data_IF_218130756094
#
_entry.id   IF_218130756094
#
_cell.length_a   1.000
_cell.length_b   1.000
_cell.length_c   1.000
_cell.angle_alpha   90.00
_cell.angle_beta   90.00
_cell.angle_gamma   90.00
#
_symmetry.space_group_name_H-M   'P 1'
#
loop_
_entity.id
_entity.type
_entity.pdbx_description
1 polymer ?
#
# COMPACT_ATOMS: atom_id res chain seq x y z
N UNK A 1 -32.11 -42.76 4.03
CA UNK A 1 -30.82 -41.82 2.97
C UNK A 1 -29.89 -40.70 3.55
N UNK A 2 -29.62 -40.73 5.05
CA UNK A 2 -28.67 -39.35 5.00
C UNK A 2 -27.04 -39.49 4.63
N UNK A 3 -26.66 -40.35 4.47
CA UNK A 3 -25.43 -40.21 3.79
C UNK A 3 -24.78 -39.31 2.39
N UNK A 4 -25.93 -39.39 1.78
CA UNK A 4 -25.55 -38.01 0.24
C UNK A 4 -25.01 -37.31 0.66
N UNK A 5 -25.38 -36.46 2.01
CA UNK A 5 -24.90 -35.24 2.39
C UNK A 5 -23.46 -34.82 2.97
N UNK A 6 -23.04 -35.76 3.83
CA UNK A 6 -22.09 -35.71 4.41
C UNK A 6 -20.68 -36.08 3.24
N UNK A 7 -20.87 -36.54 2.29
CA UNK A 7 -20.05 -36.98 1.26
C UNK A 7 -19.83 -35.53 0.72
N UNK A 8 -20.90 -34.56 -0.04
CA UNK A 8 -20.79 -32.95 -0.50
C UNK A 8 -20.03 -32.20 0.81
N UNK A 9 -20.23 -32.64 1.92
CA UNK A 9 -19.72 -31.47 2.79
C UNK A 9 -17.89 -31.77 3.15
N UNK A 10 -17.35 -33.01 3.01
CA UNK A 10 -16.05 -33.35 2.84
C UNK A 10 -15.56 -33.24 1.77
N UNK A 11 -16.07 -32.88 0.28
CA UNK A 11 -15.20 -32.28 -1.03
C UNK A 11 -15.18 -31.80 -0.53
N UNK A 12 -16.09 -30.30 -0.27
CA UNK A 12 -16.25 -29.41 -0.15
C UNK A 12 -15.18 -28.02 0.69
N UNK A 13 -15.08 -28.80 2.00
CA UNK A 13 -13.79 -28.44 2.92
C UNK A 13 -12.24 -28.78 2.24
N UNK A 14 -11.96 -30.27 1.33
CA UNK A 14 -11.27 -30.06 1.07
C UNK A 14 -10.67 -29.48 -0.45
N UNK A 15 -11.26 -28.68 -0.92
CA UNK A 15 -11.62 -27.76 -2.32
C UNK A 15 -11.04 -26.40 -1.29
N UNK A 16 -11.83 -26.16 -0.40
CA UNK A 16 -11.29 -24.79 0.31
C UNK A 16 -10.02 -24.71 1.11
N UNK A 17 -9.45 -26.08 1.85
CA UNK A 17 -8.36 -26.47 1.89
C UNK A 17 -7.09 -26.32 0.85
N UNK A 18 -6.97 -26.66 0.12
CA UNK A 18 -6.15 -26.61 -1.55
C UNK A 18 -6.00 -24.74 -2.13
N UNK A 19 -7.36 -24.30 -1.98
CA UNK A 19 -7.25 -22.62 -2.25
C UNK A 19 -6.41 -21.76 -1.20
N UNK A 20 -6.30 -22.34 -0.22
CA UNK A 20 -6.43 -21.51 0.79
C UNK A 20 -4.74 -22.22 0.97
N UNK A 21 -4.23 -22.76 0.73
CA UNK A 21 -2.37 -23.48 0.55
C UNK A 21 -1.90 -22.94 -0.84
N UNK A 22 -2.39 -23.02 -1.88
CA UNK A 22 -2.43 -21.96 -3.01
C UNK A 22 -2.42 -20.65 -2.89
N UNK A 23 -2.97 -19.78 -1.93
CA UNK A 23 -2.68 -18.73 -2.24
C UNK A 23 -1.69 -18.28 -1.09
N UNK A 24 -1.60 -19.42 -0.25
CA UNK A 24 -0.03 -18.70 0.62
C UNK A 24 1.07 -19.05 0.06
N UNK A 25 1.37 -20.09 -0.73
CA UNK A 25 2.22 -20.19 -1.64
C UNK A 25 2.67 -19.11 -2.85
N UNK A 26 1.36 -18.54 -2.94
CA UNK A 26 1.40 -17.16 -4.44
C UNK A 26 2.06 -16.31 -3.36
N UNK A 27 1.34 -15.92 -2.24
CA UNK A 27 2.20 -15.04 -1.11
C UNK A 27 4.06 -15.19 -1.22
N UNK A 28 3.92 -16.51 -0.61
CA UNK A 28 5.53 -16.43 -0.24
C UNK A 28 6.59 -15.96 -1.45
N UNK A 29 6.08 -16.55 -2.55
CA UNK A 29 6.50 -16.43 -4.10
C UNK A 29 6.46 -14.94 -4.42
N UNK A 30 5.76 -14.27 -4.04
CA UNK A 30 5.61 -12.65 -4.45
C UNK A 30 6.58 -11.79 -3.97
N UNK A 31 7.49 -10.83 -4.36
CA UNK A 31 8.62 -9.80 -3.65
C UNK A 31 7.65 -8.80 -3.12
N UNK A 32 6.72 -8.88 -3.75
CA UNK A 32 5.68 -8.03 -2.58
C UNK A 32 5.18 -8.00 -1.76
N UNK A 33 5.04 -9.39 -1.24
CA UNK A 33 4.57 -9.88 0.11
C UNK A 33 5.72 -10.27 0.89
N UNK A 34 6.83 -10.23 0.42
CA UNK A 34 8.23 -10.00 1.26
C UNK A 34 7.91 -9.70 2.39
N UNK A 35 8.36 -9.86 3.75
CA UNK A 35 8.35 -9.01 4.91
C UNK A 35 10.26 -9.02 5.30
N UNK A 36 10.10 -7.57 5.57
CA UNK A 36 11.34 -6.68 5.58
C UNK A 36 11.42 -5.05 5.73
N UNK A 37 12.65 -4.97 5.83
CA UNK A 37 13.20 -3.16 5.60
C UNK A 37 11.80 -2.93 4.50
N UNK A 38 10.80 -2.14 4.39
CA UNK A 38 10.17 -2.09 3.32
C UNK A 38 10.00 0.01 2.86
N UNK A 39 10.46 0.27 2.14
CA UNK A 39 10.65 1.22 1.59
C UNK A 39 9.57 1.55 0.08
N UNK A 40 9.01 3.10 0.00
CA UNK A 40 8.60 3.38 -1.15
C UNK A 40 8.88 4.52 -2.01
N UNK A 41 9.45 4.18 -2.86
CA UNK A 41 10.19 5.24 -4.20
C UNK A 41 9.32 5.30 -4.96
N UNK A 42 9.09 7.08 -4.89
CA UNK A 42 8.32 7.65 -5.95
C UNK A 42 9.42 9.05 -6.69
N UNK A 43 8.77 9.24 -7.65
CA UNK A 43 9.59 9.95 -9.23
C UNK A 43 10.84 9.36 -9.25
N UNK A 44 11.18 7.88 -9.89
CA UNK A 44 12.55 7.10 -10.14
C UNK A 44 13.08 7.37 -8.73
N UNK A 45 12.70 6.87 -7.77
CA UNK A 45 13.63 6.85 -6.04
C UNK A 45 14.31 8.67 -5.74
N UNK A 46 13.32 9.38 -6.77
CA UNK A 46 13.77 11.24 -6.11
C UNK A 46 13.08 10.87 -4.84
N UNK A 47 12.51 10.64 -4.32
CA UNK A 47 11.08 10.29 -3.19
C UNK A 47 11.59 9.09 -2.66
N UNK A 48 12.14 8.84 -1.62
CA UNK A 48 12.03 7.69 -0.73
C UNK A 48 11.45 7.90 0.42
N UNK A 49 10.14 6.96 1.03
CA UNK A 49 9.37 6.82 2.17
C UNK A 49 10.10 5.42 3.02
N UNK A 50 9.79 5.95 4.44
CA UNK A 50 10.08 4.70 5.38
C UNK A 50 8.83 3.85 5.34
N UNK A 51 8.49 2.86 5.11
CA UNK A 51 7.15 2.30 4.63
C UNK A 51 6.48 1.57 6.48
N UNK A 52 7.74 0.89 7.00
CA UNK A 52 7.83 0.42 8.43
C UNK A 52 7.46 1.32 9.11
N UNK A 53 8.17 2.54 9.60
CA UNK A 53 7.88 3.80 10.35
C UNK A 53 6.86 4.30 10.06
N UNK A 54 6.33 4.78 9.01
CA UNK A 54 4.98 4.85 8.85
C UNK A 54 3.75 3.90 9.15
N UNK A 55 4.11 2.25 9.16
CA UNK A 55 2.73 1.84 9.57
C UNK A 55 3.07 1.28 11.32
N UNK A 56 4.05 1.88 12.37
CA UNK A 56 4.44 2.09 13.38
C UNK A 56 3.63 3.84 13.56
N UNK A 57 3.55 4.74 12.98
CA UNK A 57 3.41 6.07 13.41
C UNK A 57 1.43 5.78 13.44
N UNK A 58 0.59 4.68 12.15
CA UNK A 58 -0.54 5.24 12.30
C UNK A 58 -1.09 3.98 13.07
N UNK A 59 -0.31 3.18 13.96
CA UNK A 59 -0.87 2.52 14.59
C UNK A 59 -1.39 2.51 15.79
N UNK A 60 -1.38 4.06 15.98
CA UNK A 60 -1.78 4.80 17.47
C UNK A 60 -3.25 4.67 17.69
N UNK A 61 -3.80 4.35 16.69
CA UNK A 61 -5.24 4.07 17.15
C UNK A 61 -6.44 4.80 16.62
N UNK A 62 -5.36 5.88 15.15
CA UNK A 62 -5.84 6.84 14.69
C UNK A 62 -6.68 6.15 13.34
N UNK A 63 -8.15 6.39 13.24
CA UNK A 63 -9.33 6.18 12.60
C UNK A 63 -8.66 6.73 10.89
N UNK A 64 -8.64 5.36 10.10
CA UNK A 64 -8.58 5.53 8.55
C UNK A 64 -9.86 6.13 8.01
N UNK A 65 -9.68 7.19 6.56
CA UNK A 65 -10.53 7.83 6.37
C UNK A 65 -10.59 7.35 4.81
N UNK A 66 -11.97 7.29 4.20
CA UNK A 66 -12.32 6.90 2.61
C UNK A 66 -11.98 7.89 1.98
N UNK A 67 -11.34 7.52 1.15
CA UNK A 67 -11.00 8.07 -0.13
C UNK A 67 -11.38 8.14 -1.50
N UNK A 68 -12.11 9.57 -2.27
CA UNK A 68 -12.70 9.23 -3.31
C UNK A 68 -12.63 8.90 -4.40
N UNK A 69 -13.23 8.06 -5.10
CA UNK A 69 -13.02 7.08 -6.39
C UNK A 69 -11.76 7.82 -7.28
N UNK A 70 -11.86 8.91 -7.70
CA UNK A 70 -11.19 10.04 -8.65
C UNK A 70 -9.49 9.35 -7.91
N UNK A 71 -9.56 10.34 -6.13
CA UNK A 71 -8.61 10.28 -5.81
C UNK A 71 -7.54 8.89 -5.99
N UNK A 72 -8.43 7.66 -5.70
CA UNK A 72 -7.84 5.89 -5.70
C UNK A 72 -7.48 5.85 -7.19
N UNK A 73 -8.65 6.36 -8.22
CA UNK A 73 -7.79 6.02 -9.13
C UNK A 73 -6.50 6.65 -9.60
N UNK A 74 -6.55 8.22 -9.12
CA UNK A 74 -5.10 8.60 -9.63
C UNK A 74 -3.70 8.08 -8.89
N UNK A 75 -3.82 8.17 -8.09
CA UNK A 75 -3.01 7.05 -7.02
C UNK A 75 -2.36 5.70 -7.69
N UNK A 76 -3.72 4.93 -8.03
CA UNK A 76 -3.21 3.79 -9.06
C UNK A 76 -2.47 3.97 -10.07
N UNK A 77 -2.74 4.92 -11.26
CA UNK A 77 -2.43 5.34 -12.01
C UNK A 77 -0.98 6.27 -12.25
N UNK A 78 -0.69 6.73 -11.13
CA UNK A 78 0.51 7.22 -11.25
C UNK A 78 1.55 5.77 -10.03
N UNK A 79 1.33 4.59 -10.06
CA UNK A 79 2.08 3.77 -9.31
C UNK A 79 2.63 2.32 -10.08
N UNK A 80 3.67 2.03 -10.25
CA UNK A 80 3.64 1.02 -10.56
C UNK A 80 3.24 -0.52 -9.96
N UNK A 81 1.80 -0.79 -10.26
CA UNK A 81 1.34 -2.12 -10.15
C UNK A 81 1.30 -3.19 -10.75
N UNK A 82 1.90 -4.17 -9.75
CA UNK A 82 2.14 -5.61 -10.50
C UNK A 82 0.66 -6.32 -10.14
N UNK A 83 -0.07 -7.16 -11.63
CA UNK A 83 -1.23 -7.43 -11.54
C UNK A 83 -0.92 -8.92 -10.52
N UNK A 84 -0.31 -9.76 -10.74
CA UNK A 84 0.08 -10.77 -9.29
C UNK A 84 -0.71 -10.77 -8.01
N UNK A 85 0.06 -9.28 -7.70
CA UNK A 85 0.36 -8.84 -6.19
C UNK A 85 -1.55 -8.40 -6.10
N UNK A 86 -2.06 -8.30 -7.05
CA UNK A 86 -3.67 -7.38 -6.08
C UNK A 86 -4.21 -7.94 -5.57
N UNK A 87 -4.07 -9.93 -6.44
CA UNK A 87 -5.26 -11.05 -6.31
C UNK A 87 -4.41 -11.63 -4.76
N UNK A 88 -3.90 -11.27 -4.37
CA UNK A 88 -3.18 -11.49 -2.91
C UNK A 88 -3.39 -10.75 -1.73
N UNK A 89 -3.47 -9.44 -2.01
CA UNK A 89 -4.04 -7.99 -0.97
C UNK A 89 -5.05 -8.47 -0.09
N UNK A 90 -5.19 -8.21 0.97
CA UNK A 90 -6.84 -7.95 1.43
C UNK A 90 -7.05 -6.70 1.49
N UNK A 91 -8.13 -6.47 0.40
CA UNK A 91 -8.74 -5.30 0.25
C UNK A 91 -9.68 -4.61 1.00
N UNK A 92 -9.29 -4.93 2.78
CA UNK A 92 -10.15 -4.28 3.74
C UNK A 92 -8.87 -3.61 4.46
N UNK A 93 -7.38 -3.97 4.32
CA UNK A 93 -6.79 -3.59 5.59
C UNK A 93 -6.45 -1.42 4.87
N UNK A 94 -6.50 -0.78 5.25
CA UNK A 94 -5.98 1.05 5.14
C UNK A 94 -5.23 0.87 4.47
N UNK A 95 -4.76 2.03 3.27
CA UNK A 95 -3.11 2.44 3.10
C UNK A 95 -2.67 3.55 4.32
N UNK A 96 -2.41 4.58 3.20
CA UNK A 96 -1.03 5.23 4.25
C UNK A 96 -0.91 6.21 3.18
N UNK A 97 -1.91 7.31 3.21
CA UNK A 97 -1.78 9.02 2.52
C UNK A 97 -0.55 9.61 3.27
N UNK A 98 0.77 10.07 2.38
CA UNK A 98 1.28 11.05 3.32
C UNK A 98 1.46 12.19 2.49
N UNK A 99 2.18 13.04 3.47
CA UNK A 99 2.10 14.72 2.20
C UNK A 99 3.49 14.41 1.67
N UNK A 100 3.24 14.89 0.39
CA UNK A 100 4.70 15.34 -0.38
C UNK A 100 4.94 17.02 -0.92
N UNK A 101 5.84 17.11 -0.63
CA UNK A 101 6.72 18.43 -1.46
C UNK A 101 7.74 18.53 -2.69
N UNK A 102 6.93 19.35 -3.65
CA UNK A 102 8.41 19.20 -4.85
C UNK A 102 7.88 20.28 -5.95
N UNK A 103 8.86 20.38 -6.62
CA UNK A 103 8.24 21.11 -7.98
C UNK A 103 7.70 20.91 -8.68
N UNK A 104 6.40 21.41 -9.31
CA UNK A 104 5.24 20.83 -10.08
C UNK A 104 6.17 21.25 -11.61
N UNK A 105 4.56 20.98 -12.78
CA UNK A 105 5.55 20.72 -13.55
C UNK A 105 5.84 22.34 -14.00
N UNK A 106 5.33 23.25 -13.52
CA UNK A 106 5.71 24.89 -14.28
C UNK A 106 6.87 25.06 -13.36
N UNK A 107 7.73 24.15 -12.63
CA UNK A 107 8.78 24.96 -11.79
C UNK A 107 8.19 25.39 -9.82
N UNK A 108 6.76 25.78 -10.05
CA UNK A 108 6.52 26.21 -8.91
C UNK A 108 6.52 25.11 -7.44
N UNK A 109 7.04 25.43 -6.29
CA UNK A 109 6.75 24.51 -5.33
C UNK A 109 5.30 24.40 -5.19
N UNK A 110 4.90 23.06 -4.87
CA UNK A 110 3.99 22.16 -4.68
C UNK A 110 3.65 21.80 -3.69
N UNK A 111 2.55 21.57 -2.99
CA UNK A 111 1.85 20.51 -1.73
C UNK A 111 0.99 19.57 -2.28
N UNK A 112 1.96 17.97 -2.31
CA UNK A 112 0.38 17.36 -2.66
C UNK A 112 0.24 16.27 -1.32
N UNK A 113 -0.10 15.20 -2.30
CA UNK A 113 -0.05 13.40 -1.20
C UNK A 113 0.05 12.55 -2.02
N UNK A 114 0.71 11.87 -1.10
CA UNK A 114 1.14 10.54 -2.21
C UNK A 114 1.07 9.62 -1.02
N UNK A 115 0.19 7.94 -1.92
CA UNK A 115 -0.26 7.28 -0.74
C UNK A 115 1.10 5.99 -0.79
N UNK A 116 1.51 5.79 0.11
CA UNK A 116 2.99 5.35 0.28
C UNK A 116 2.97 3.66 0.53
N UNK A 117 1.64 3.39 1.26
CA UNK A 117 1.32 2.24 1.26
C UNK A 117 0.17 1.79 1.01
N UNK A 118 -0.30 0.53 0.33
CA UNK A 118 -1.41 -0.15 -0.06
C UNK A 118 -1.92 0.64 -1.65
N UNK A 119 -0.99 0.57 -2.56
CA UNK A 119 -0.71 1.08 -3.86
C UNK A 119 -1.77 -0.23 -4.69
N UNK A 120 -1.62 -1.63 -4.26
CA UNK A 120 -2.45 -2.41 -5.05
C UNK A 120 -3.56 -3.10 -4.46
N UNK A 121 -3.76 -2.78 -2.71
CA UNK A 121 -4.73 -2.53 -2.20
C UNK A 121 -5.73 -1.80 -2.98
N UNK A 122 -5.60 -0.38 -3.51
CA UNK A 122 -6.14 0.30 -4.23
C UNK A 122 -6.13 0.09 -5.78
N UNK A 123 -5.37 -0.68 -6.00
CA UNK A 123 -5.97 -1.20 -7.43
C UNK A 123 -7.18 -2.14 -6.94
N UNK A 124 -6.98 -3.21 -6.26
CA UNK A 124 -7.87 -3.94 -6.05
C UNK A 124 -9.25 -3.58 -5.73
N UNK A 125 -9.64 -2.52 -5.04
CA UNK A 125 -10.84 -1.68 -4.84
C UNK A 125 -11.17 -1.25 -5.80
N UNK A 126 -10.24 -0.85 -6.80
CA UNK A 126 -10.64 0.26 -7.92
C UNK A 126 -11.41 -1.06 -8.60
N UNK A 127 -10.28 -1.92 -9.00
CA UNK A 127 -10.98 -2.89 -9.84
C UNK A 127 -12.48 -3.53 -9.38
N UNK A 128 -12.64 -4.13 -8.16
CA UNK A 128 -13.85 -4.94 -7.86
C UNK A 128 -14.92 -3.79 -7.31
N UNK A 129 -14.99 -2.07 -7.30
CA UNK A 129 -16.20 -1.07 -6.86
C UNK A 129 -16.16 -1.31 -5.46
N UNK A 130 -14.98 -1.35 -4.70
CA UNK A 130 -15.33 -1.47 -3.36
C UNK A 130 -14.37 0.07 -3.00
N UNK A 131 -14.85 0.11 -1.58
CA UNK A 131 -14.53 1.52 -1.34
C UNK A 131 -12.88 1.04 -0.27
N UNK A 132 -12.27 2.19 -0.51
CA UNK A 132 -10.85 2.23 -0.25
C UNK A 132 -10.67 3.48 0.83
N UNK A 133 -9.85 3.40 1.78
CA UNK A 133 -9.83 3.56 3.47
C UNK A 133 -7.74 3.94 3.31
N UNK A 134 -7.76 4.81 3.85
CA UNK A 134 -5.79 5.39 4.24
C UNK A 134 -5.85 5.83 5.36
N UNK A 135 -5.39 5.50 6.37
CA UNK A 135 -4.54 6.23 7.63
C UNK A 135 -4.00 7.43 6.76
N UNK A 136 -3.73 8.75 7.25
CA UNK A 136 -3.68 9.81 7.49
C UNK A 136 -2.14 10.46 7.94
N UNK A 137 -1.17 10.63 7.00
CA UNK A 137 0.19 11.19 7.77
C UNK A 137 0.15 12.55 8.44
N UNK A 138 0.29 13.26 8.92
CA UNK A 138 -0.09 14.48 9.29
C UNK A 138 2.23 15.11 8.91
N UNK A 139 1.77 16.41 8.39
CA UNK A 139 3.14 17.45 7.89
C UNK A 139 4.60 16.55 8.49
N UNK A 140 4.64 16.89 9.92
CA UNK A 140 5.87 16.23 10.57
C UNK A 140 5.98 14.87 10.51
N UNK A 141 4.84 13.92 10.66
CA UNK A 141 4.99 12.66 10.61
C UNK A 141 5.88 12.36 9.14
N UNK A 142 5.17 12.98 8.32
CA UNK A 142 4.99 12.68 6.76
C UNK A 142 7.13 13.06 6.20
N UNK A 143 7.11 13.90 7.14
CA UNK A 143 8.99 14.81 7.23
C UNK A 143 9.81 13.51 7.94
N UNK A 144 9.25 12.38 9.29
CA UNK A 144 9.88 11.79 9.34
C UNK A 144 10.29 10.75 9.01
N UNK A 145 9.33 10.01 8.01
CA UNK A 145 9.52 8.92 7.02
C UNK A 145 10.34 9.28 5.67
N UNK A 146 10.28 10.34 5.65
CA UNK A 146 11.52 10.87 4.23
C UNK A 146 12.89 10.15 4.42
N UNK A 147 13.49 9.69 3.55
CA UNK A 147 14.81 9.27 3.64
C UNK A 147 15.14 9.57 2.75
N UNK A 148 14.52 9.90 1.75
CA UNK A 148 15.54 10.70 0.50
C UNK A 148 13.92 12.04 0.09
N UNK A 149 14.64 12.96 -0.45
CA UNK A 149 13.64 14.16 -0.79
C UNK A 149 13.24 15.49 -0.42
N UNK A 150 12.52 16.24 -0.77
CA UNK A 150 12.59 17.44 -0.06
C UNK A 150 11.17 17.79 0.60
N UNK A 151 11.69 18.11 1.93
CA UNK A 151 10.28 18.11 2.94
C UNK A 151 9.65 19.84 2.98
N UNK A 152 8.98 19.77 3.67
CA UNK A 152 8.50 21.48 3.86
C UNK A 152 9.55 22.38 3.60
N UNK A 153 9.52 23.60 3.16
CA UNK A 153 10.28 24.56 3.22
C UNK A 153 11.32 24.67 2.05
N UNK A 154 11.43 23.22 1.57
CA UNK A 154 12.38 22.62 0.59
C UNK A 154 13.73 22.60 0.95
N UNK A 155 13.88 21.95 2.71
CA UNK A 155 15.08 21.62 2.77
C UNK A 155 15.05 19.76 1.80
N UNK A 156 16.35 19.52 1.67
CA UNK A 156 16.50 18.57 1.34
C UNK A 156 16.85 17.09 2.19
N UNK A 157 16.68 15.87 2.16
CA UNK A 157 16.92 14.91 3.22
C UNK A 157 17.18 13.56 1.84
N UNK A 158 18.51 13.36 3.08
CA UNK A 158 19.27 12.14 2.19
C UNK A 158 19.48 11.67 3.87
N UNK A 159 18.88 10.25 4.35
CA UNK A 159 19.10 9.48 5.15
C UNK A 159 18.99 8.25 5.57
N UNK A 160 19.54 7.88 3.46
CA UNK A 160 19.71 6.35 2.99
C UNK A 160 21.05 5.94 4.00
N UNK A 161 21.02 4.60 4.20
CA UNK A 161 21.93 3.65 4.32
C UNK A 161 22.83 3.13 3.32
N UNK A 162 24.48 3.23 3.56
CA UNK A 162 25.11 2.42 2.08
C UNK A 162 24.30 0.97 1.85
N UNK A 163 23.18 0.06 2.27
CA UNK A 163 22.53 -1.02 2.18
C UNK A 163 21.62 -0.73 1.53
N UNK A 164 20.72 0.43 1.68
CA UNK A 164 19.57 1.27 0.96
C UNK A 164 19.94 0.66 -0.70
#
# INVERSE_FOLDING_TARGET
MPLKGEKNRQKSTKQRSKSLQTKKQDRENCPHCATGAETYGYLKRAYVYDVDLARKIVSDGREPVELERDDVAYCVDNSRIHQQHIDHVNPKYPGILGHLWGPGEDGTWEHGHVLIDGNHRAARCLRDGLPFQAYLLSEDESEQILKRGAGRNGQVYDRMSKDD
#
